data_IF_227103813679
#
_entry.id   IF_227103813679
#
_cell.length_a   1.000
_cell.length_b   1.000
_cell.length_c   1.000
_cell.angle_alpha   90.00
_cell.angle_beta   90.00
_cell.angle_gamma   90.00
#
_symmetry.space_group_name_H-M   'P 1'
#
loop_
_entity.id
_entity.type
_entity.pdbx_description
1 polymer ?
#
# COMPACT_ATOMS: atom_id res chain seq x y z
N UNK A 1 0.62 2.39 -22.97
CA UNK A 1 1.57 2.85 -22.09
C UNK A 1 0.82 2.55 -20.52
N UNK A 2 1.83 1.80 -19.82
CA UNK A 2 0.89 2.07 -18.36
C UNK A 2 1.81 3.46 -17.71
N UNK A 3 0.97 3.96 -17.29
CA UNK A 3 1.62 5.47 -16.08
C UNK A 3 2.18 4.58 -14.92
N UNK A 4 3.66 5.18 -14.93
CA UNK A 4 4.03 4.86 -13.43
C UNK A 4 3.84 5.75 -12.81
N UNK A 5 4.19 5.63 -11.18
CA UNK A 5 3.88 6.61 -10.14
C UNK A 5 4.95 7.42 -10.72
N UNK A 6 5.92 7.86 -11.18
CA UNK A 6 7.26 8.21 -11.50
C UNK A 6 6.56 9.25 -12.34
N UNK A 7 5.38 8.60 -13.15
CA UNK A 7 5.14 9.67 -14.67
C UNK A 7 4.06 11.11 -14.21
N UNK A 8 3.27 10.21 -12.98
CA UNK A 8 2.48 11.20 -12.22
C UNK A 8 2.82 12.29 -11.74
N UNK A 9 4.52 11.80 -10.80
CA UNK A 9 4.95 12.98 -9.89
C UNK A 9 5.63 13.64 -11.43
N UNK A 10 6.45 13.75 -12.23
CA UNK A 10 6.83 14.93 -12.98
C UNK A 10 5.54 15.34 -13.84
N UNK A 11 4.18 15.02 -14.37
CA UNK A 11 3.26 15.75 -14.67
C UNK A 11 2.76 16.20 -12.99
N UNK A 12 2.84 16.15 -11.96
CA UNK A 12 1.98 16.85 -10.94
C UNK A 12 3.41 17.59 -9.97
N UNK A 13 4.83 17.68 -10.75
CA UNK A 13 5.22 18.65 -10.20
C UNK A 13 5.92 18.46 -8.69
N UNK A 14 5.77 17.38 -7.94
CA UNK A 14 5.92 16.76 -7.35
C UNK A 14 6.71 15.20 -6.64
N UNK A 15 7.28 14.87 -5.36
CA UNK A 15 7.76 13.78 -5.07
C UNK A 15 7.36 12.63 -5.53
N UNK A 16 7.37 11.46 -5.83
CA UNK A 16 7.03 10.07 -5.67
C UNK A 16 6.29 9.58 -4.56
N UNK A 17 6.90 10.36 -3.52
CA UNK A 17 6.22 9.87 -2.31
C UNK A 17 5.28 10.91 -1.68
N UNK A 18 4.81 11.92 -2.54
CA UNK A 18 3.17 12.45 -2.73
C UNK A 18 2.25 12.18 -3.03
N UNK A 19 3.02 11.51 -4.54
CA UNK A 19 2.15 10.95 -5.06
C UNK A 19 1.71 9.30 -4.18
N UNK A 20 2.19 8.93 -4.13
CA UNK A 20 1.95 7.48 -2.77
C UNK A 20 1.09 7.60 -1.93
N UNK A 21 1.58 8.97 -0.94
CA UNK A 21 0.67 9.50 -0.02
C UNK A 21 -0.73 10.20 -0.49
N UNK A 22 -0.73 10.48 -1.25
CA UNK A 22 -2.13 10.64 -2.10
C UNK A 22 -3.29 9.43 -2.87
N UNK A 23 -2.09 8.82 -3.20
CA UNK A 23 -2.55 7.61 -3.76
C UNK A 23 -3.73 6.57 -2.66
N UNK A 24 -2.51 6.93 -1.61
CA UNK A 24 -2.89 5.90 -0.20
C UNK A 24 -3.64 6.62 0.94
N UNK A 25 -3.79 7.77 0.74
CA UNK A 25 -4.38 8.52 1.73
C UNK A 25 -4.15 8.62 3.22
N UNK A 26 -2.71 8.73 2.65
CA UNK A 26 -1.65 8.15 4.31
C UNK A 26 -1.73 10.17 4.92
N UNK A 27 -2.59 10.97 4.23
CA UNK A 27 -2.31 12.45 4.85
C UNK A 27 -1.43 13.20 4.59
N UNK A 28 -0.74 14.44 5.42
CA UNK A 28 0.01 15.18 5.45
C UNK A 28 0.51 15.86 4.15
N UNK A 29 -0.38 16.39 3.26
CA UNK A 29 -0.33 16.62 1.57
C UNK A 29 -1.43 17.71 1.99
N UNK A 30 -0.91 19.05 0.78
CA UNK A 30 -2.03 19.84 0.66
C UNK A 30 -3.06 19.45 0.10
N UNK A 31 -4.43 19.81 0.11
CA UNK A 31 -6.20 18.96 -0.55
C UNK A 31 -5.38 19.38 -1.66
N UNK A 32 -5.44 20.42 -2.45
CA UNK A 32 -5.06 21.16 -3.85
C UNK A 32 -4.36 20.53 -4.19
N UNK A 33 -3.17 19.92 -3.92
CA UNK A 33 -1.85 18.83 -4.72
C UNK A 33 -2.63 17.39 -4.73
N UNK A 34 -2.89 17.43 -3.82
CA UNK A 34 -4.20 15.95 -3.75
C UNK A 34 -5.10 15.69 -4.72
N UNK A 35 -5.75 16.41 -4.50
CA UNK A 35 -6.89 16.68 -5.73
C UNK A 35 -6.00 16.84 -7.34
N UNK A 36 -4.73 17.06 -7.21
CA UNK A 36 -4.54 17.66 -8.50
C UNK A 36 -4.07 16.61 -9.36
N UNK A 37 -3.36 15.55 -8.03
CA UNK A 37 -2.42 14.30 -8.30
C UNK A 37 -3.62 13.13 -8.41
N UNK A 38 -4.95 12.99 -8.04
CA UNK A 38 -6.01 12.59 -8.21
C UNK A 38 -6.76 12.67 -9.82
N UNK A 39 -6.54 13.87 -9.85
CA UNK A 39 -7.41 14.23 -11.78
C UNK A 39 -6.41 12.99 -12.51
N UNK A 40 -4.90 13.82 -12.25
CA UNK A 40 -3.43 13.16 -13.62
C UNK A 40 -3.32 11.62 -13.38
N UNK A 41 -4.09 11.16 -12.17
CA UNK A 41 -3.76 9.55 -12.07
C UNK A 41 -5.26 9.15 -12.78
N UNK A 42 -6.38 9.68 -12.69
CA UNK A 42 -7.79 9.44 -13.59
C UNK A 42 -7.66 9.23 -15.10
N UNK A 43 -6.88 10.43 -15.41
CA UNK A 43 -6.11 10.90 -17.00
C UNK A 43 -5.89 9.91 -17.53
N UNK A 44 -4.55 9.90 -16.85
CA UNK A 44 -3.34 8.39 -17.50
C UNK A 44 -4.59 7.17 -17.51
N UNK A 45 -5.55 6.77 -16.47
CA UNK A 45 -5.54 5.37 -16.50
C UNK A 45 -4.94 5.04 -15.08
N UNK A 46 -4.38 5.48 -14.49
CA UNK A 46 -3.57 4.96 -13.36
C UNK A 46 -4.27 4.11 -12.49
N UNK A 47 -4.03 2.87 -12.69
CA UNK A 47 -4.64 1.48 -11.73
C UNK A 47 -3.82 1.69 -10.59
N UNK A 48 -3.70 1.63 -9.28
CA UNK A 48 -3.21 1.22 -8.34
C UNK A 48 -2.92 -0.32 -8.21
N UNK A 49 -1.75 -1.34 -8.72
CA UNK A 49 -1.79 -2.72 -7.91
C UNK A 49 -1.75 -2.40 -6.78
N UNK A 50 -2.96 -3.03 -6.42
CA UNK A 50 -2.95 -3.00 -4.56
C UNK A 50 -1.57 -4.46 -5.05
N UNK A 51 -0.45 -4.04 -4.17
CA UNK A 51 0.71 -4.98 -3.56
C UNK A 51 -0.25 -5.25 -2.52
N UNK A 52 -0.74 -6.69 -2.57
CA UNK A 52 -0.70 -7.53 -0.77
C UNK A 52 -0.15 -6.92 -0.33
N UNK A 53 -0.41 -6.53 1.16
CA UNK A 53 1.38 -6.17 2.10
C UNK A 53 1.90 -7.55 2.13
N UNK A 54 2.56 -7.82 1.39
CA UNK A 54 3.85 -9.15 1.76
C UNK A 54 4.51 -9.19 3.13
N UNK A 55 4.06 -7.88 3.79
CA UNK A 55 4.57 -8.62 4.92
C UNK A 55 3.34 -8.57 6.27
N UNK A 56 2.67 -9.64 5.90
CA UNK A 56 2.08 -10.47 6.76
C UNK A 56 3.05 -11.72 6.97
N UNK A 57 3.79 -11.29 7.94
CA UNK A 57 4.83 -12.57 8.57
C UNK A 57 4.26 -13.73 8.77
N UNK A 58 4.36 -14.73 7.92
CA UNK A 58 3.26 -15.95 8.48
C UNK A 58 3.93 -16.33 9.46
N UNK A 59 2.98 -16.13 10.71
CA UNK A 59 3.16 -16.71 11.91
C UNK A 59 3.66 -18.33 11.68
N UNK A 60 4.56 -18.74 12.08
CA UNK A 60 4.78 -20.49 12.81
C UNK A 60 4.34 -20.90 14.38
N UNK A 61 3.14 -21.08 14.44
CA UNK A 61 2.84 -21.76 15.55
C UNK A 61 3.49 -23.55 15.89
N UNK A 62 4.45 -23.24 16.50
CA UNK A 62 5.01 -24.96 17.25
C UNK A 62 3.87 -25.06 18.50
N UNK A 63 3.62 -26.16 17.97
CA UNK A 63 3.05 -26.50 19.63
C UNK A 63 3.73 -28.19 19.93
N UNK A 64 4.38 -27.88 21.39
CA UNK A 64 4.70 -29.33 21.62
C UNK A 64 3.82 -29.71 22.75
N UNK A 65 2.95 -31.19 22.51
CA UNK A 65 2.41 -31.47 23.56
C UNK A 65 2.83 -32.68 24.13
N UNK A 66 2.92 -33.13 25.40
CA UNK A 66 3.03 -34.17 25.84
C UNK A 66 2.17 -35.46 25.65
N UNK A 67 2.73 -36.62 25.03
CA UNK A 67 1.97 -37.71 24.35
C UNK A 67 1.38 -38.18 26.38
N UNK A 68 0.57 -37.65 27.06
CA UNK A 68 0.00 -37.91 27.97
C UNK A 68 -1.45 -38.83 28.34
N UNK A 69 -1.74 -39.45 28.26
CA UNK A 69 -2.95 -41.29 28.37
C UNK A 69 -3.57 -40.23 29.48
N UNK A 70 -3.22 -39.37 30.16
CA UNK A 70 -3.92 -38.25 31.35
C UNK A 70 -4.42 -36.78 30.79
N UNK A 71 -5.67 -36.58 30.94
CA UNK A 71 -5.87 -35.05 30.48
C UNK A 71 -5.40 -34.12 31.70
N UNK A 72 -5.18 -33.31 30.73
CA UNK A 72 -4.64 -32.14 31.85
C UNK A 72 -5.59 -31.79 32.73
N UNK A 73 -5.66 -31.87 34.25
CA UNK A 73 -6.58 -31.43 35.17
C UNK A 73 -5.72 -30.76 36.43
#
# INVERSE_FOLDING_TARGET
>A
MAGTIQDIAERAGVSRGTVDRALNKRGRINPSVEKRILQIADEMGYVPRKRKSENKKKVKIGVVTQLSSASFM
#
